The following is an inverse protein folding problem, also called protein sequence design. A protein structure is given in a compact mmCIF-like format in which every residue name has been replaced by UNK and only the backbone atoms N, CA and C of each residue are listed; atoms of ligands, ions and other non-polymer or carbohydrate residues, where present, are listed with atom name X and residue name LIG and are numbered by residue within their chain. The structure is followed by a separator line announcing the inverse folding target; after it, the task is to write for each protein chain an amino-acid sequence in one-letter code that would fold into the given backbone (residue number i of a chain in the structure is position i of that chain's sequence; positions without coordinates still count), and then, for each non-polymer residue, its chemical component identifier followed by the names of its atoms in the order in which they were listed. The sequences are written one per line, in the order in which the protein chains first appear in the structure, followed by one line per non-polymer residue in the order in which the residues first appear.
data_IF_375716206499
#
_entry.id   IF_375716206499
#
_cell.length_a   1.000
_cell.length_b   1.000
_cell.length_c   1.000
_cell.angle_alpha   90.00
_cell.angle_beta   90.00
_cell.angle_gamma   90.00
#
_symmetry.space_group_name_H-M   'P 1'
#
loop_
_entity.id
_entity.type
_entity.pdbx_description
1 polymer ?
#
# COMPACT_ATOMS: atom_id res chain seq x y z
N UNK A 1 -5.71 -38.41 -18.69
CA UNK A 1 -5.65 -36.87 -18.21
C UNK A 1 -7.00 -36.42 -18.58
N UNK A 2 -8.31 -36.69 -17.73
CA UNK A 2 -8.34 -35.07 -17.66
C UNK A 2 -9.39 -34.64 -15.90
N UNK A 3 -8.81 -34.01 -14.73
CA UNK A 3 -9.35 -34.39 -13.77
C UNK A 3 -9.32 -32.96 -13.12
N UNK A 4 -8.31 -31.99 -13.41
CA UNK A 4 -7.94 -30.37 -13.19
C UNK A 4 -9.38 -29.47 -12.79
N UNK A 5 -9.80 -29.72 -13.68
CA UNK A 5 -10.97 -28.64 -14.10
C UNK A 5 -12.10 -28.69 -13.65
N UNK A 6 -12.55 -30.10 -12.69
CA UNK A 6 -14.17 -29.80 -12.60
C UNK A 6 -13.79 -29.43 -11.04
N UNK A 7 -12.49 -29.23 -10.32
CA UNK A 7 -12.42 -28.68 -9.02
C UNK A 7 -11.97 -27.24 -9.05
N UNK A 8 -11.81 -26.32 -10.42
CA UNK A 8 -11.54 -24.91 -10.03
C UNK A 8 -12.98 -24.26 -10.06
N UNK A 9 -13.97 -25.02 -10.68
CA UNK A 9 -15.40 -24.50 -10.46
C UNK A 9 -16.07 -24.46 -9.07
N UNK A 10 -16.01 -25.46 -8.46
CA UNK A 10 -16.38 -25.85 -7.26
C UNK A 10 -16.03 -24.63 -6.13
N UNK A 11 -14.50 -24.33 -6.25
CA UNK A 11 -14.23 -23.47 -5.11
C UNK A 11 -15.00 -21.61 -5.91
N UNK A 12 -15.38 -21.88 -6.40
CA UNK A 12 -16.09 -20.14 -7.04
C UNK A 12 -17.23 -20.51 -6.64
N UNK A 13 -18.19 -21.09 -6.65
CA UNK A 13 -19.59 -21.03 -6.34
C UNK A 13 -19.92 -21.27 -4.54
N UNK A 14 -18.64 -21.32 -3.76
CA UNK A 14 -18.97 -21.98 -2.73
C UNK A 14 -19.38 -20.03 -1.79
N UNK A 15 -20.16 -20.27 -0.59
CA UNK A 15 -20.33 -19.20 0.45
C UNK A 15 -19.14 -18.53 0.72
N UNK A 16 -18.63 -17.43 0.22
CA UNK A 16 -18.26 -16.46 0.65
C UNK A 16 -17.63 -16.21 2.31
N UNK A 17 -17.20 -17.00 3.57
CA UNK A 17 -16.71 -17.13 4.72
C UNK A 17 -15.46 -16.32 5.03
N UNK A 18 -15.49 -14.95 5.07
CA UNK A 18 -14.82 -14.17 5.87
C UNK A 18 -12.63 -14.45 5.84
N UNK A 19 -12.56 -14.10 3.94
CA UNK A 19 -11.28 -13.89 4.22
C UNK A 19 -11.26 -12.68 2.42
N UNK A 20 -10.87 -11.80 2.47
CA UNK A 20 -10.35 -10.50 1.70
C UNK A 20 -9.50 -11.64 0.81
N UNK A 21 -10.08 -11.84 -1.16
CA UNK A 21 -9.84 -12.29 -1.58
C UNK A 21 -8.38 -11.97 -2.42
N UNK A 22 -7.52 -12.88 -2.39
CA UNK A 22 -5.93 -12.91 -2.28
C UNK A 22 -5.91 -12.96 -3.94
N UNK A 23 -5.13 -11.70 -4.84
CA UNK A 23 -5.09 -11.19 -5.98
C UNK A 23 -4.00 -12.42 -6.82
N UNK A 24 -2.73 -12.37 -6.13
CA UNK A 24 -1.49 -13.05 -6.32
C UNK A 24 -1.30 -14.48 -5.48
N UNK A 25 -0.80 -15.31 -5.76
CA UNK A 25 -0.25 -16.47 -4.95
C UNK A 25 1.20 -16.09 -3.93
N UNK A 26 1.25 -14.96 -4.09
CA UNK A 26 2.54 -15.14 -3.39
C UNK A 26 2.10 -13.39 -2.09
N UNK A 27 2.05 -13.75 -0.88
CA UNK A 27 1.59 -12.79 0.07
C UNK A 27 1.97 -11.59 0.34
N UNK A 28 3.33 -11.24 0.52
CA UNK A 28 3.93 -10.13 0.03
C UNK A 28 3.05 -9.19 -0.90
N UNK A 29 3.60 -10.22 -2.03
CA UNK A 29 3.24 -9.00 -3.26
C UNK A 29 1.59 -8.93 -3.42
N UNK A 30 0.71 -9.64 -2.72
CA UNK A 30 -1.20 -9.26 -2.71
C UNK A 30 -1.12 -8.13 -1.12
N UNK A 31 -0.30 -7.77 -0.57
CA UNK A 31 -0.07 -7.09 0.39
C UNK A 31 0.55 -5.45 -0.28
N UNK A 32 0.78 -5.78 -0.80
CA UNK A 32 1.49 -4.65 -1.61
C UNK A 32 0.43 -4.24 -3.01
N UNK A 33 0.44 -5.22 -3.60
CA UNK A 33 -1.15 -4.40 -4.21
C UNK A 33 -2.37 -3.69 -3.44
N UNK A 34 -2.58 -4.67 -2.66
CA UNK A 34 -3.68 -3.88 -1.31
C UNK A 34 -3.41 -2.52 -1.03
N UNK A 35 -2.30 -2.10 -1.00
CA UNK A 35 -1.21 -1.10 -0.10
C UNK A 35 -1.86 0.00 -1.33
N UNK A 36 -1.33 -0.63 -2.39
CA UNK A 36 -1.41 0.44 -3.91
C UNK A 36 -2.73 0.67 -3.88
N UNK A 37 -3.92 0.14 -3.97
CA UNK A 37 -5.33 0.49 -4.24
C UNK A 37 -5.83 1.13 -3.26
N UNK A 38 -5.35 0.91 -1.89
CA UNK A 38 -5.61 1.89 -0.91
C UNK A 38 -5.44 3.35 -0.83
N UNK A 39 -4.09 3.14 -1.33
CA UNK A 39 -3.26 4.57 -1.56
C UNK A 39 -4.06 5.53 -2.47
N UNK A 40 -4.03 4.32 -3.35
CA UNK A 40 -4.70 5.39 -5.04
C UNK A 40 -6.20 5.56 -4.87
N UNK A 41 -7.00 4.88 -4.03
CA UNK A 41 -8.70 5.21 -3.25
C UNK A 41 -8.37 6.53 -2.52
N UNK A 42 -7.14 6.74 -1.84
CA UNK A 42 -7.19 7.94 -1.16
C UNK A 42 -6.99 8.83 -1.11
N UNK A 43 -5.99 9.13 -2.57
CA UNK A 43 -5.86 10.21 -3.47
C UNK A 43 -6.54 10.38 -4.43
N UNK A 44 -7.55 9.77 -4.69
CA UNK A 44 -8.27 9.70 -5.77
C UNK A 44 -9.70 10.61 -4.48
N UNK A 45 -9.87 10.38 -3.11
CA UNK A 45 -10.70 11.47 -2.68
C UNK A 45 -10.36 12.75 -2.03
N UNK A 46 -8.63 12.64 -2.26
CA UNK A 46 -8.51 13.98 -1.73
C UNK A 46 -7.93 14.59 -3.40
N UNK A 47 -8.17 14.46 -4.41
CA UNK A 47 -8.43 14.44 -5.74
C UNK A 47 -10.09 15.48 -5.46
N UNK A 48 -11.09 14.58 -5.65
CA UNK A 48 -12.46 14.93 -5.14
C UNK A 48 -12.65 16.20 -4.60
N UNK A 49 -12.35 15.84 -3.17
CA UNK A 49 -12.10 17.39 -2.33
C UNK A 49 -11.53 18.34 -2.26
N UNK A 50 -10.24 18.58 -3.48
CA UNK A 50 -9.73 19.57 -3.99
C UNK A 50 -10.77 20.17 -4.63
N UNK A 51 -11.21 19.39 -5.47
CA UNK A 51 -11.76 19.89 -6.65
C UNK A 51 -13.48 20.93 -6.48
N UNK A 52 -13.82 20.20 -5.48
CA UNK A 52 -14.71 20.57 -4.47
C UNK A 52 -14.75 21.58 -3.59
N UNK A 53 -13.53 21.81 -2.89
CA UNK A 53 -13.35 23.59 -2.06
C UNK A 53 -12.89 24.25 -3.17
N UNK A 54 -12.40 23.97 -4.66
CA UNK A 54 -11.73 24.95 -5.63
C UNK A 54 -13.35 25.33 -6.24
N UNK A 55 -14.43 24.76 -6.61
CA UNK A 55 -15.76 25.03 -6.80
C UNK A 55 -16.45 25.84 -6.30
N UNK A 56 -16.24 25.41 -4.97
CA UNK A 56 -17.10 26.33 -3.88
C UNK A 56 -15.96 27.48 -3.36
N UNK A 57 -14.83 27.82 -3.70
CA UNK A 57 -13.93 29.10 -3.51
C UNK A 57 -14.35 30.07 -5.04
N UNK A 58 -14.64 29.21 -6.27
CA UNK A 58 -14.82 29.93 -6.88
C UNK A 58 -16.52 30.46 -6.96
N UNK A 59 -17.33 29.75 -6.86
CA UNK A 59 -19.13 30.28 -6.59
C UNK A 59 -18.92 31.39 -5.41
N UNK A 60 -18.18 31.50 -4.50
CA UNK A 60 -17.69 32.96 -3.14
C UNK A 60 -17.30 33.78 -4.18
N UNK A 61 -16.60 33.25 -5.03
CA UNK A 61 -15.70 34.85 -5.61
C UNK A 61 -14.77 35.08 -5.28
N UNK A 62 -14.11 34.12 -3.83
CA UNK A 62 -12.92 34.49 -3.67
C UNK A 62 -11.55 34.17 -4.62
N UNK A 63 -11.83 33.01 -5.48
CA UNK A 63 -10.90 32.78 -6.02
C UNK A 63 -11.43 32.72 -7.63
N UNK A 64 -10.71 33.51 -8.91
CA UNK A 64 -11.04 33.34 -10.02
C UNK A 64 -11.04 31.86 -11.08
N UNK A 65 -11.75 31.16 -11.73
CA UNK A 65 -11.61 29.88 -12.38
C UNK A 65 -10.45 29.63 -12.99
N UNK A 66 -10.19 28.26 -12.71
CA UNK A 66 -8.26 27.65 -13.14
C UNK A 66 -7.65 28.61 -12.18
N UNK A 67 -7.96 29.51 -11.06
CA UNK A 67 -6.50 30.07 -10.99
C UNK A 67 -5.76 28.86 -10.40
N UNK A 68 -5.82 27.97 -10.01
CA UNK A 68 -4.24 26.78 -9.24
C UNK A 68 -3.91 26.42 -10.88
N UNK A 69 -4.47 26.65 -11.93
CA UNK A 69 -3.72 26.29 -13.26
C UNK A 69 -2.89 27.35 -13.59
N UNK A 70 -3.01 28.22 -13.07
CA UNK A 70 -2.72 29.60 -13.92
C UNK A 70 -1.74 29.86 -12.26
N UNK A 71 -1.53 29.18 -11.61
CA UNK A 71 -0.58 29.78 -10.44
C UNK A 71 0.37 29.89 -11.26
N UNK A 72 1.39 31.02 -11.08
CA UNK A 72 2.77 31.22 -10.81
C UNK A 72 3.41 31.70 -9.50
N UNK A 73 3.90 30.72 -9.30
CA UNK A 73 4.86 31.14 -8.13
C UNK A 73 6.04 31.22 -7.98
N UNK A 74 6.10 32.45 -7.06
CA UNK A 74 7.43 33.38 -6.94
C UNK A 74 8.51 32.64 -6.64
N UNK A 75 9.75 32.87 -6.69
CA UNK A 75 10.90 32.03 -6.04
C UNK A 75 11.43 31.60 -4.98
N UNK A 76 10.50 32.29 -4.41
CA UNK A 76 10.73 32.46 -2.54
C UNK A 76 9.74 31.16 -1.85
N UNK A 77 8.22 31.07 -2.84
CA UNK A 77 7.23 29.66 -2.84
C UNK A 77 7.76 28.58 -2.89
N UNK A 78 8.66 28.79 -4.76
CA UNK A 78 9.27 27.79 -4.84
C UNK A 78 10.08 26.96 -3.83
N UNK A 79 11.09 27.81 -3.08
CA UNK A 79 11.71 27.48 -2.59
C UNK A 79 11.65 26.57 -1.36
N UNK A 80 10.37 27.43 -1.00
CA UNK A 80 9.67 27.12 0.51
C UNK A 80 9.21 25.29 -0.15
N UNK A 81 8.38 25.36 -1.00
CA UNK A 81 7.37 23.88 -1.20
C UNK A 81 8.98 23.03 -1.59
N UNK A 82 10.29 23.72 -2.43
CA UNK A 82 11.19 22.31 -2.10
C UNK A 82 11.27 21.54 -1.33
N UNK A 83 11.69 23.02 -0.12
CA UNK A 83 12.07 22.40 1.54
C UNK A 83 11.24 21.69 2.14
N UNK A 84 9.89 22.17 1.75
CA UNK A 84 8.86 21.02 3.18
C UNK A 84 8.18 19.47 1.63
N UNK A 85 9.02 19.28 0.08
CA UNK A 85 9.15 18.20 -0.20
C UNK A 85 10.02 17.57 0.60
N UNK A 86 11.47 18.05 0.58
CA UNK A 86 12.66 17.53 0.90
C UNK A 86 12.40 17.06 2.18
N UNK A 87 11.99 17.76 3.53
CA UNK A 87 11.71 17.26 5.00
C UNK A 87 10.72 15.95 4.89
N UNK A 88 9.80 16.33 4.17
CA UNK A 88 8.42 15.21 4.37
C UNK A 88 9.03 14.14 3.24
N UNK A 89 9.72 13.85 2.36
CA UNK A 89 10.66 12.70 1.46
C UNK A 89 11.74 11.87 2.76
N UNK A 90 12.31 13.02 3.03
CA UNK A 90 13.46 12.46 4.56
C UNK A 90 12.40 11.83 5.66
N UNK A 91 11.40 12.03 5.93
CA UNK A 91 10.81 11.59 6.83
C UNK A 91 10.05 9.83 6.15
N UNK A 92 9.88 9.78 5.46
CA UNK A 92 9.48 8.48 4.71
C UNK A 92 10.63 7.77 4.68
N UNK A 93 11.42 8.43 3.86
CA UNK A 93 12.72 7.20 4.33
C UNK A 93 13.78 7.01 5.47
N UNK A 94 13.30 7.85 6.44
CA UNK A 94 14.11 7.64 7.75
C UNK A 94 13.65 6.61 8.38
N UNK A 95 12.05 6.22 7.81
CA UNK A 95 11.42 4.97 8.62
C UNK A 95 11.71 3.46 7.65
N UNK A 96 12.35 3.96 6.41
CA UNK A 96 12.70 2.81 6.14
C UNK A 96 14.51 2.30 6.29
N UNK A 97 14.96 3.21 7.18
CA UNK A 97 16.38 3.16 7.35
C UNK A 97 16.67 2.92 8.68
N UNK A 98 15.18 2.94 9.43
CA UNK A 98 15.34 2.18 10.97
C UNK A 98 15.80 1.25 11.14
N UNK A 99 17.61 1.38 11.56
CA UNK A 99 17.27 -0.23 12.20
C UNK A 99 16.61 -0.73 12.98
N UNK A 100 15.17 -1.83 12.58
CA UNK A 100 15.00 -2.76 13.58
C UNK A 100 15.17 -3.49 14.20
N UNK A 101 15.46 -3.28 15.15
CA UNK A 101 16.18 -5.04 15.91
C UNK A 101 15.03 -5.42 15.50
N UNK A 102 15.10 -6.92 15.53
CA UNK A 102 13.56 -7.58 15.30
C UNK A 102 13.04 -7.81 16.81
N UNK A 103 11.46 -7.06 17.09
CA UNK A 103 11.71 -7.87 18.63
C UNK A 103 10.65 -9.45 18.61
N UNK A 104 10.48 -9.99 17.30
CA UNK A 104 10.84 -10.98 17.64
C UNK A 104 11.65 -11.94 17.32
N UNK A 105 11.97 -12.98 18.71
CA UNK A 105 12.95 -14.11 18.35
C UNK A 105 12.03 -15.05 18.66
N UNK A 106 12.43 -16.26 17.23
CA UNK A 106 11.51 -17.13 17.37
C UNK A 106 12.02 -18.31 18.34
N UNK A 107 11.14 -18.76 18.73
CA UNK A 107 11.19 -19.95 19.93
C UNK A 107 12.22 -20.75 19.73
N UNK A 108 13.53 -20.94 20.60
CA UNK A 108 14.45 -21.87 19.87
C UNK A 108 13.94 -23.46 19.97
N UNK A 109 12.71 -23.69 20.24
CA UNK A 109 11.77 -25.00 20.40
C UNK A 109 11.54 -25.01 18.86
N UNK A 110 10.61 -23.99 18.23
CA UNK A 110 10.55 -24.35 16.89
C UNK A 110 11.62 -24.29 15.77
N UNK A 111 12.64 -23.20 15.93
CA UNK A 111 14.36 -23.87 15.25
C UNK A 111 14.84 -25.35 15.61
N UNK A 112 14.35 -26.31 17.03
CA UNK A 112 14.72 -27.42 17.10
C UNK A 112 13.59 -28.66 16.12
N UNK A 113 12.32 -28.08 16.11
CA UNK A 113 11.09 -28.91 15.40
C UNK A 113 11.94 -29.21 14.07
N UNK A 114 12.09 -27.61 13.10
CA UNK A 114 12.30 -27.75 11.81
C UNK A 114 13.94 -28.30 11.58
N UNK A 115 14.65 -28.10 12.47
CA UNK A 115 16.26 -29.57 12.23
C UNK A 115 15.51 -31.03 12.11
N UNK A 116 14.60 -31.49 13.13
CA UNK A 116 14.71 -32.61 13.51
C UNK A 116 13.25 -32.97 12.25
N UNK A 117 12.73 -32.32 12.03
CA UNK A 117 12.07 -32.51 10.48
C UNK A 117 12.14 -32.62 9.16
N UNK A 118 13.54 -32.11 9.32
CA UNK A 118 14.98 -31.79 7.95
C UNK A 118 15.80 -32.85 7.82
N UNK A 119 16.34 -33.56 9.16
CA UNK A 119 17.57 -34.61 9.58
C UNK A 119 16.32 -35.74 9.27
N UNK A 120 14.57 -35.67 9.60
CA UNK A 120 14.01 -37.20 8.95
C UNK A 120 13.41 -37.41 7.57
N UNK A 121 13.98 -36.09 6.80
CA UNK A 121 13.07 -36.14 5.68
C UNK A 121 14.35 -36.25 4.70
N UNK A 122 15.88 -36.07 5.00
CA UNK A 122 16.85 -36.51 4.70
C UNK A 122 17.16 -38.04 4.95
N UNK A 123 16.89 -38.71 5.68
CA UNK A 123 17.35 -40.02 6.22
C UNK A 123 16.27 -40.77 5.53
N UNK A 124 15.83 -40.78 3.92
CA UNK A 124 15.21 -41.72 3.24
C UNK A 124 15.53 -41.83 1.85
#
# INVERSE_FOLDING_TARGET
MPKLTKQRKALLEGPVLEREPTFLDALPNDNLVGAIVALTSEVYILRERLQTLEAELEARKVLPAAAVEHHDSSAAERDARSADLAGFTERIFSELSRDRTPVSTIDPRVMNLMKTHHELNTKK
#
